data_IF_528099554088
#
_entry.id   IF_528099554088
#
_cell.length_a   1.000
_cell.length_b   1.000
_cell.length_c   1.000
_cell.angle_alpha   90.00
_cell.angle_beta   90.00
_cell.angle_gamma   90.00
#
_symmetry.space_group_name_H-M   'P 1'
#
loop_
_entity.id
_entity.type
_entity.pdbx_description
1 polymer ?
#
# COMPACT_ATOMS: atom_id res chain seq x y z
N UNK A 1 -5.66 -23.29 26.86
CA UNK A 1 -6.89 -21.46 27.41
C UNK A 1 -5.77 -20.47 27.71
N UNK A 2 -5.11 -19.76 26.56
CA UNK A 2 -4.48 -18.41 26.30
C UNK A 2 -5.09 -17.76 26.52
N UNK A 3 -5.39 -17.36 28.15
CA UNK A 3 -5.91 -16.32 28.84
C UNK A 3 -5.52 -14.80 28.43
N UNK A 4 -6.08 -13.67 28.18
CA UNK A 4 -5.47 -12.67 28.53
C UNK A 4 -5.69 -12.21 30.15
N UNK A 5 -4.43 -11.39 30.01
CA UNK A 5 -4.32 -11.15 31.49
C UNK A 5 -4.22 -9.45 31.08
N UNK A 6 -4.87 -8.99 32.81
CA UNK A 6 -4.61 -7.60 32.69
C UNK A 6 -4.36 -6.83 34.14
N UNK A 7 -2.84 -5.71 33.62
CA UNK A 7 -2.48 -5.53 34.55
C UNK A 7 -2.29 -3.24 34.45
N UNK A 8 -2.33 -2.95 36.08
CA UNK A 8 -2.45 -1.55 35.84
C UNK A 8 -0.80 -0.77 36.64
N UNK A 9 -0.24 -0.02 35.55
CA UNK A 9 1.04 0.44 36.01
C UNK A 9 0.53 1.88 35.54
N UNK A 10 1.55 2.63 36.24
CA UNK A 10 2.08 4.20 35.87
C UNK A 10 3.01 4.08 34.50
N UNK A 11 2.81 4.71 33.46
CA UNK A 11 3.30 4.47 32.22
C UNK A 11 5.30 4.86 32.33
N UNK A 12 6.17 4.40 32.09
CA UNK A 12 7.60 4.38 32.47
C UNK A 12 8.22 5.50 31.19
N UNK A 13 7.35 5.34 30.48
CA UNK A 13 7.60 6.80 29.10
C UNK A 13 6.61 7.29 28.20
N UNK A 14 6.66 8.27 27.74
CA UNK A 14 5.44 8.39 26.45
C UNK A 14 5.66 8.19 25.15
N UNK A 15 6.14 6.75 25.25
CA UNK A 15 5.92 6.18 23.55
C UNK A 15 4.74 5.57 23.36
N UNK A 16 4.09 4.93 24.27
CA UNK A 16 2.89 3.91 24.00
C UNK A 16 1.82 5.00 23.70
N UNK A 17 0.64 4.01 22.47
CA UNK A 17 -0.41 5.19 22.35
C UNK A 17 -1.39 4.41 22.66
N UNK A 18 -2.38 4.87 23.38
CA UNK A 18 -3.52 4.07 24.06
C UNK A 18 -4.41 3.41 22.33
N UNK A 19 -4.38 2.18 23.02
CA UNK A 19 -5.22 1.25 21.54
C UNK A 19 -6.34 1.30 21.27
N UNK A 20 -7.19 2.52 21.86
CA UNK A 20 -8.84 2.69 21.87
C UNK A 20 -8.97 3.78 21.88
N UNK A 21 -8.11 5.19 21.90
CA UNK A 21 -8.38 6.70 21.27
C UNK A 21 -6.79 6.70 20.36
N UNK A 22 -6.33 6.31 20.33
CA UNK A 22 -4.92 6.65 19.83
C UNK A 22 -4.01 8.16 19.70
N UNK A 23 -4.24 8.08 20.92
CA UNK A 23 -3.65 9.80 21.79
C UNK A 23 -2.52 8.97 22.43
N UNK A 24 -0.98 9.64 22.85
CA UNK A 24 -0.06 9.02 23.07
C UNK A 24 -0.69 9.40 24.74
N UNK A 25 0.09 7.95 25.96
CA UNK A 25 -0.12 8.31 27.62
C UNK A 25 1.25 8.93 27.49
N UNK A 26 1.14 9.93 28.43
CA UNK A 26 2.22 10.63 28.88
C UNK A 26 2.93 9.68 29.89
N UNK A 27 4.38 10.11 30.32
CA UNK A 27 4.95 9.72 31.38
C UNK A 27 4.58 9.58 33.15
N UNK A 28 4.27 8.48 33.58
CA UNK A 28 4.03 8.45 34.65
C UNK A 28 2.54 8.58 35.09
N UNK A 29 1.42 9.08 33.85
CA UNK A 29 0.13 8.54 33.88
C UNK A 29 -0.37 6.75 33.97
N UNK A 30 -1.40 7.18 34.54
CA UNK A 30 -1.91 5.27 34.84
C UNK A 30 -2.34 4.95 33.86
N UNK A 31 -1.89 3.38 32.96
CA UNK A 31 -2.41 2.88 32.08
C UNK A 31 -2.90 1.41 32.29
N UNK A 32 -3.47 1.25 31.61
CA UNK A 32 -4.21 -0.27 31.82
C UNK A 32 -3.54 -1.34 30.47
N UNK A 33 -2.13 -2.34 30.76
CA UNK A 33 -1.75 -3.24 29.96
C UNK A 33 -2.42 -4.50 29.73
N UNK A 34 -2.61 -4.83 28.57
CA UNK A 34 -3.38 -6.48 28.07
C UNK A 34 -2.86 -7.06 27.14
N UNK A 35 -2.57 -7.87 28.03
CA UNK A 35 -1.16 -8.69 27.42
C UNK A 35 -1.68 -10.55 27.30
N UNK A 36 -1.73 -11.13 26.25
CA UNK A 36 -2.15 -11.78 25.18
C UNK A 36 -1.06 -12.79 24.81
N UNK A 37 -1.32 -14.02 24.25
CA UNK A 37 -0.70 -14.71 23.46
C UNK A 37 -0.16 -14.82 22.22
N UNK A 38 1.18 -14.11 21.17
CA UNK A 38 0.75 -14.18 19.87
C UNK A 38 0.72 -15.54 19.20
N UNK A 39 0.55 -15.58 17.80
CA UNK A 39 0.58 -16.71 16.56
C UNK A 39 1.94 -17.93 16.49
N UNK A 40 3.32 -17.26 17.83
CA UNK A 40 4.49 -17.74 17.63
C UNK A 40 4.69 -18.11 19.12
N UNK A 41 3.73 -18.05 20.29
CA UNK A 41 4.28 -18.11 21.72
C UNK A 41 4.83 -17.03 22.07
N UNK A 42 4.98 -15.49 21.62
CA UNK A 42 5.42 -14.27 21.75
C UNK A 42 4.35 -14.32 22.55
N UNK A 43 4.54 -13.16 23.91
CA UNK A 43 3.47 -12.22 24.61
C UNK A 43 3.84 -10.94 24.07
N UNK A 44 1.86 -10.51 23.64
CA UNK A 44 1.66 -9.57 23.05
C UNK A 44 0.92 -8.50 23.76
N UNK A 45 1.54 -7.23 23.75
CA UNK A 45 1.10 -6.50 24.97
C UNK A 45 0.85 -5.31 24.31
N UNK A 46 -0.71 -4.60 24.56
CA UNK A 46 -1.23 -3.37 24.50
C UNK A 46 -1.32 -2.54 25.65
N UNK A 47 -1.83 -1.50 25.44
CA UNK A 47 -1.82 0.00 26.45
C UNK A 47 -3.17 0.28 26.07
N UNK A 48 -3.96 0.82 27.53
CA UNK A 48 -4.99 1.87 27.15
C UNK A 48 -5.01 2.96 28.19
N UNK A 49 -5.29 3.90 28.05
CA UNK A 49 -5.76 4.82 29.41
C UNK A 49 -6.80 3.99 30.46
N UNK A 50 -6.87 4.66 31.71
CA UNK A 50 -8.25 3.81 32.80
C UNK A 50 -9.22 3.72 31.85
N UNK A 51 -9.82 5.50 31.51
CA UNK A 51 -11.37 5.83 31.43
C UNK A 51 -11.15 5.28 29.49
N UNK A 52 -10.37 5.30 29.30
CA UNK A 52 -10.19 4.19 27.54
C UNK A 52 -10.87 2.75 27.97
N UNK A 53 -11.06 1.95 29.13
CA UNK A 53 -10.68 0.60 29.37
C UNK A 53 -12.03 0.94 28.93
N UNK A 54 -12.24 -0.56 28.66
CA UNK A 54 -13.50 -1.58 28.62
C UNK A 54 -13.79 -3.11 28.64
N UNK A 55 -14.45 -3.52 29.63
CA UNK A 55 -14.80 -4.65 30.30
C UNK A 55 -14.75 -5.86 29.05
N UNK A 56 -13.88 -6.97 28.75
CA UNK A 56 -13.87 -7.41 28.23
C UNK A 56 -15.37 -8.40 27.71
N UNK A 57 -15.75 -8.86 26.59
CA UNK A 57 -16.91 -9.19 26.62
C UNK A 57 -17.10 -10.77 27.71
N UNK A 58 -16.22 -11.02 28.04
CA UNK A 58 -16.22 -11.99 28.98
C UNK A 58 -16.66 -11.88 30.35
N UNK A 59 -16.64 -10.84 30.82
CA UNK A 59 -16.73 -9.73 32.09
C UNK A 59 -17.99 -8.73 31.63
N UNK A 60 -18.49 -8.24 30.66
CA UNK A 60 -18.84 -7.50 30.44
C UNK A 60 -20.70 -8.23 30.40
N UNK A 61 -20.88 -9.35 30.08
CA UNK A 61 -21.75 -10.19 29.33
C UNK A 61 -22.05 -11.93 29.82
N UNK A 62 -23.13 -12.27 30.15
CA UNK A 62 -22.60 -13.91 30.11
C UNK A 62 -22.95 -14.26 31.72
N UNK A 63 -22.49 -15.41 32.09
CA UNK A 63 -22.44 -16.31 33.28
C UNK A 63 -21.21 -16.05 33.95
N UNK A 64 -20.65 -15.10 33.34
CA UNK A 64 -19.15 -14.32 33.99
C UNK A 64 -18.89 -13.21 33.85
N UNK A 65 -20.00 -12.04 33.58
CA UNK A 65 -20.51 -10.91 34.22
C UNK A 65 -20.08 -10.31 35.71
N UNK A 66 -19.27 -9.94 35.86
CA UNK A 66 -18.55 -8.98 36.79
C UNK A 66 -19.05 -7.10 37.07
N UNK A 67 -18.73 -7.08 37.93
CA UNK A 67 -18.61 -5.28 37.92
C UNK A 67 -17.28 -4.64 37.89
N UNK A 68 -17.25 -3.21 37.05
CA UNK A 68 -15.73 -2.66 37.01
C UNK A 68 -14.83 -2.84 38.48
N UNK A 69 -16.07 -2.98 39.44
CA UNK A 69 -15.37 -3.00 41.01
C UNK A 69 -14.66 -4.21 41.16
N UNK A 70 -15.48 -5.05 41.08
CA UNK A 70 -15.30 -6.57 40.56
C UNK A 70 -13.95 -6.87 40.01
N UNK A 71 -14.11 -6.37 39.27
CA UNK A 71 -12.78 -6.77 38.13
C UNK A 71 -11.89 -5.53 38.62
N UNK A 72 -11.64 -4.64 38.94
CA UNK A 72 -10.44 -4.23 39.43
C UNK A 72 -10.19 -4.56 40.67
N UNK A 73 -10.30 -5.07 41.59
CA UNK A 73 -10.31 -5.84 42.77
C UNK A 73 -10.04 -7.62 42.19
N UNK A 74 -10.54 -8.11 41.73
CA UNK A 74 -10.45 -9.34 41.47
C UNK A 74 -9.87 -10.09 40.38
N UNK A 75 -9.47 -8.84 39.39
CA UNK A 75 -8.83 -9.31 38.34
C UNK A 75 -7.96 -8.46 37.33
N UNK A 76 -7.99 -7.19 37.84
CA UNK A 76 -7.08 -6.05 37.43
C UNK A 76 -5.56 -6.47 38.38
N UNK A 77 -4.33 -7.03 38.04
CA UNK A 77 -3.24 -7.03 38.48
C UNK A 77 -2.44 -5.63 39.07
N UNK A 78 -1.58 -5.51 39.79
CA UNK A 78 -0.70 -4.52 40.17
C UNK A 78 0.79 -5.05 40.60
N UNK A 79 1.41 -5.12 39.85
CA UNK A 79 2.87 -5.55 39.69
C UNK A 79 3.56 -5.02 40.59
N UNK A 80 3.24 -3.79 40.71
CA UNK A 80 3.94 -3.04 41.66
C UNK A 80 3.49 -2.98 43.15
N UNK A 81 2.28 -2.86 43.35
CA UNK A 81 1.97 -3.11 44.57
C UNK A 81 1.80 -2.20 44.98
N UNK A 82 2.01 -0.96 44.53
CA UNK A 82 1.54 0.52 45.14
C UNK A 82 0.44 1.27 44.66
N UNK A 83 -0.51 0.85 43.97
CA UNK A 83 -1.38 1.26 42.86
C UNK A 83 -2.77 0.65 43.78
N UNK A 84 -2.63 -0.66 43.35
CA UNK A 84 -3.92 -1.78 43.98
C UNK A 84 -3.61 -2.02 45.87
N UNK A 85 -4.31 -1.57 46.66
CA UNK A 85 -5.65 -1.30 46.54
C UNK A 85 -6.19 -0.01 46.80
N UNK A 86 -5.23 0.72 47.14
CA UNK A 86 -5.57 2.04 47.25
C UNK A 86 -5.96 2.70 46.60
N UNK A 87 -6.30 3.03 45.23
CA UNK A 87 -6.57 3.31 44.31
C UNK A 87 -7.96 2.70 43.37
N UNK A 88 -7.92 1.61 44.48
CA UNK A 88 -9.49 0.76 43.50
C UNK A 88 -10.75 1.16 43.29
N UNK A 89 -11.20 2.07 43.95
CA UNK A 89 -12.46 2.84 43.95
C UNK A 89 -12.13 4.00 42.80
N UNK A 90 -11.44 4.64 42.57
CA UNK A 90 -10.62 5.53 41.82
C UNK A 90 -10.94 4.83 40.34
N UNK A 91 -9.68 4.03 40.31
CA UNK A 91 -9.84 3.23 39.18
C UNK A 91 -11.33 2.96 38.77
N UNK A 92 -12.21 1.62 39.17
CA UNK A 92 -13.37 1.30 38.78
C UNK A 92 -14.19 2.65 38.44
N UNK A 93 -14.01 3.81 39.16
CA UNK A 93 -14.90 4.87 39.05
C UNK A 93 -14.14 5.75 37.48
N UNK A 94 -13.35 5.73 37.50
CA UNK A 94 -12.74 6.56 35.88
C UNK A 94 -13.16 5.29 34.86
N UNK A 95 -13.40 3.81 35.27
CA UNK A 95 -13.64 3.34 34.31
C UNK A 95 -14.78 2.93 33.75
N UNK A 96 -15.95 3.46 35.04
CA UNK A 96 -17.23 3.16 34.76
C UNK A 96 -17.88 4.73 33.94
N UNK A 97 -16.78 5.90 34.38
CA UNK A 97 -16.85 7.17 33.96
C UNK A 97 -16.64 6.63 32.50
N UNK A 98 -17.15 6.45 31.48
CA UNK A 98 -16.26 6.32 29.81
C UNK A 98 -16.64 7.59 29.96
N UNK A 99 -15.00 8.05 29.48
CA UNK A 99 -14.92 9.25 28.52
C UNK A 99 -15.99 9.29 28.19
N UNK A 100 -16.24 11.00 27.94
CA UNK A 100 -16.87 10.96 26.17
C UNK A 100 -15.79 10.89 25.25
N UNK A 101 -16.09 10.46 23.95
CA UNK A 101 -15.27 9.79 23.35
C UNK A 101 -14.58 10.71 22.59
N UNK A 102 -13.76 11.86 23.34
CA UNK A 102 -12.92 13.24 23.35
C UNK A 102 -11.47 12.78 22.82
N UNK A 103 -11.78 12.60 20.99
CA UNK A 103 -10.73 12.96 20.00
C UNK A 103 -11.21 14.30 19.59
N UNK A 104 -11.48 15.01 20.30
CA UNK A 104 -12.04 16.89 20.60
C UNK A 104 -11.80 17.18 21.89
N UNK A 105 -10.38 17.73 21.80
CA UNK A 105 -10.03 18.80 22.49
C UNK A 105 -8.39 18.86 22.92
N UNK A 106 -7.23 19.36 21.96
CA UNK A 106 -6.11 19.82 21.72
C UNK A 106 -5.57 19.90 20.22
N UNK A 107 -6.32 20.55 19.28
CA UNK A 107 -5.69 21.52 18.56
C UNK A 107 -6.53 22.41 18.31
N UNK A 108 -6.95 24.04 18.89
CA UNK A 108 -7.16 24.95 18.55
C UNK A 108 -5.87 26.16 18.15
N UNK A 109 -5.93 25.89 16.63
CA UNK A 109 -5.72 26.51 15.49
C UNK A 109 -5.67 26.27 14.73
N UNK A 110 -6.62 26.52 13.81
CA UNK A 110 -7.27 26.77 12.14
C UNK A 110 -7.78 25.96 11.60
N UNK A 111 -8.73 25.95 11.03
CA UNK A 111 -9.77 25.55 10.30
C UNK A 111 -11.45 24.28 10.58
N UNK A 112 -12.16 24.87 10.30
CA UNK A 112 -13.38 23.90 10.55
C UNK A 112 -13.14 22.55 10.23
N UNK A 113 -13.48 21.07 11.10
CA UNK A 113 -13.80 20.10 11.04
C UNK A 113 -14.76 19.46 12.28
N UNK A 114 -15.92 19.39 11.12
CA UNK A 114 -17.12 18.18 11.26
C UNK A 114 -16.15 16.45 11.65
N UNK A 115 -16.45 16.24 13.39
CA UNK A 115 -16.30 15.34 13.15
C UNK A 115 -17.25 14.12 12.87
N UNK A 116 -17.32 13.92 11.91
CA UNK A 116 -18.23 12.83 11.33
C UNK A 116 -18.04 11.66 10.75
N UNK A 117 -17.64 10.34 11.32
CA UNK A 117 -18.05 8.86 10.89
C UNK A 117 -18.51 8.91 9.72
N UNK A 118 -17.94 9.36 8.16
CA UNK A 118 -18.89 9.27 7.04
C UNK A 118 -19.74 8.25 7.14
N UNK A 119 -19.94 7.03 7.34
CA UNK A 119 -21.05 6.19 7.85
C UNK A 119 -21.70 6.46 8.15
N UNK A 120 -22.04 6.90 9.72
CA UNK A 120 -22.72 7.33 10.26
C UNK A 120 -23.75 8.85 9.69
N UNK A 121 -23.10 9.85 9.29
CA UNK A 121 -23.62 10.47 8.10
C UNK A 121 -24.69 10.19 6.72
N UNK A 122 -24.49 8.99 6.49
CA UNK A 122 -25.17 8.21 5.55
C UNK A 122 -26.20 7.90 6.04
N UNK A 123 -26.08 7.01 7.14
CA UNK A 123 -27.22 6.70 8.22
C UNK A 123 -28.28 7.96 8.28
N UNK A 124 -27.58 8.70 8.94
CA UNK A 124 -28.51 9.53 9.36
C UNK A 124 -29.59 10.78 8.08
N UNK A 125 -28.62 10.43 7.10
CA UNK A 125 -29.69 10.96 5.84
C UNK A 125 -30.55 10.24 5.23
N UNK A 126 -30.20 8.79 5.50
CA UNK A 126 -31.10 8.03 5.30
C UNK A 126 -32.46 7.81 6.05
N UNK A 127 -32.39 7.79 7.18
CA UNK A 127 -33.13 7.96 8.16
C UNK A 127 -33.97 8.94 8.24
N UNK A 128 -33.56 10.29 7.68
CA UNK A 128 -34.15 11.41 7.30
C UNK A 128 -35.48 11.78 6.24
N UNK A 129 -34.32 10.94 5.02
CA UNK A 129 -35.29 10.24 3.96
C UNK A 129 -36.35 9.84 4.26
N UNK A 130 -36.57 8.69 5.47
CA UNK A 130 -36.95 7.87 5.35
C UNK A 130 -38.39 8.50 6.23
N UNK A 131 -37.93 9.89 7.18
CA UNK A 131 -38.88 10.03 7.60
C UNK A 131 -39.62 11.83 6.82
N UNK A 132 -38.99 11.76 6.13
CA UNK A 132 -39.43 13.08 5.35
C UNK A 132 -40.76 12.45 4.21
N UNK A 133 -40.46 11.42 3.90
CA UNK A 133 -41.92 10.65 3.11
C UNK A 133 -41.91 11.05 1.63
N UNK A 134 -41.53 10.61 0.75
CA UNK A 134 -41.63 10.51 -0.47
C UNK A 134 -42.91 11.49 -1.00
N UNK A 135 -42.55 13.10 -0.65
CA UNK A 135 -42.88 13.96 -1.44
C UNK A 135 -42.30 14.56 -2.32
N UNK A 136 -42.30 14.65 -3.43
CA UNK A 136 -41.39 14.76 -4.85
C UNK A 136 -41.24 16.04 -4.55
N UNK A 137 -40.60 17.32 -4.10
CA UNK A 137 -39.83 18.35 -4.06
C UNK A 137 -38.28 18.37 -3.62
N UNK A 138 -37.85 18.39 -5.25
CA UNK A 138 -36.34 18.51 -5.20
C UNK A 138 -35.82 19.98 -4.13
N UNK A 139 -35.08 19.79 -3.37
CA UNK A 139 -34.37 20.82 -2.71
C UNK A 139 -33.04 21.53 -3.65
N UNK A 140 -33.71 22.98 -4.24
CA UNK A 140 -32.50 23.56 -5.01
C UNK A 140 -31.16 23.76 -3.99
N UNK A 141 -30.11 22.94 -4.30
CA UNK A 141 -28.82 23.79 -3.96
C UNK A 141 -27.55 22.93 -5.14
N UNK A 142 -27.33 22.96 -5.91
CA UNK A 142 -27.21 21.90 -7.29
C UNK A 142 -25.24 21.35 -7.36
N UNK A 143 -24.76 21.71 -6.47
CA UNK A 143 -23.05 22.00 -6.56
C UNK A 143 -22.59 20.61 -5.69
N UNK A 144 -23.37 20.48 -4.47
CA UNK A 144 -22.61 19.50 -3.22
C UNK A 144 -23.68 18.44 -2.68
N UNK A 145 -24.76 18.07 -3.19
CA UNK A 145 -25.77 17.59 -3.18
C UNK A 145 -25.79 15.74 -3.84
N UNK A 146 -24.97 16.13 -4.73
CA UNK A 146 -24.97 14.67 -5.98
C UNK A 146 -24.57 13.49 -4.96
N UNK A 147 -22.75 13.69 -4.84
CA UNK A 147 -22.09 12.27 -4.43
C UNK A 147 -22.71 11.89 -2.78
N UNK A 148 -23.44 12.39 -2.50
CA UNK A 148 -24.04 12.29 -0.96
C UNK A 148 -25.48 11.39 -1.10
N UNK A 149 -26.29 12.01 -2.07
CA UNK A 149 -27.56 11.64 -2.71
C UNK A 149 -27.52 9.65 -2.88
N UNK A 150 -25.80 9.59 -4.15
CA UNK A 150 -26.02 8.67 -4.56
C UNK A 150 -25.51 7.47 -3.22
N UNK A 151 -24.80 8.39 -2.31
CA UNK A 151 -23.84 7.76 -1.26
C UNK A 151 -25.04 6.87 -0.39
N UNK A 152 -26.28 7.82 -0.42
CA UNK A 152 -27.03 7.52 0.28
C UNK A 152 -28.46 6.14 -0.55
N UNK A 153 -28.41 6.34 -1.88
CA UNK A 153 -29.51 5.34 -2.62
C UNK A 153 -28.65 4.36 -2.85
N UNK A 154 -26.87 4.11 -2.53
CA UNK A 154 -26.40 3.00 -2.59
C UNK A 154 -26.22 2.04 -0.86
N UNK A 155 -26.67 2.97 0.11
CA UNK A 155 -26.51 2.64 1.59
C UNK A 155 -28.51 1.56 1.18
N UNK A 156 -29.02 2.20 0.68
CA UNK A 156 -30.43 1.79 0.83
C UNK A 156 -30.52 0.11 0.15
N UNK A 157 -29.77 0.42 -0.95
CA UNK A 157 -29.35 -0.99 -1.93
C UNK A 157 -28.94 -1.57 -0.82
N UNK A 158 -27.63 -1.92 -0.16
CA UNK A 158 -26.83 -2.48 0.43
C UNK A 158 -27.01 -2.92 1.96
N UNK A 159 -28.09 -1.98 2.61
CA UNK A 159 -28.17 -2.12 4.14
C UNK A 159 -28.51 -3.22 4.57
N UNK A 160 -29.23 -4.10 4.18
CA UNK A 160 -29.64 -5.30 4.11
C UNK A 160 -29.09 -6.28 3.90
N UNK A 161 -28.28 -6.31 3.44
CA UNK A 161 -26.89 -7.35 2.86
C UNK A 161 -26.55 -7.99 4.28
N UNK A 162 -26.21 -9.20 3.89
CA UNK A 162 -25.36 -10.16 4.66
C UNK A 162 -23.85 -9.47 4.58
N UNK A 163 -23.02 -10.21 5.85
CA UNK A 163 -21.43 -9.73 5.27
C UNK A 163 -21.10 -10.90 4.45
N UNK A 164 -21.46 -11.95 3.81
CA UNK A 164 -21.29 -12.43 2.66
C UNK A 164 -21.17 -12.34 1.37
N UNK A 165 -22.83 -11.87 1.36
CA UNK A 165 -23.11 -11.04 0.07
C UNK A 165 -22.13 -9.61 -0.16
N UNK A 166 -21.92 -8.56 0.78
CA UNK A 166 -20.85 -7.58 1.05
C UNK A 166 -19.62 -8.23 0.64
N UNK A 167 -19.45 -9.75 1.04
CA UNK A 167 -17.64 -9.94 0.20
C UNK A 167 -17.92 -10.18 -1.06
N UNK A 168 -19.23 -10.77 -1.69
CA UNK A 168 -19.46 -11.88 -2.64
C UNK A 168 -18.83 -9.90 -3.80
N UNK A 169 -19.80 -8.98 -3.45
CA UNK A 169 -19.83 -7.77 -4.38
C UNK A 169 -18.57 -7.21 -4.43
N UNK A 170 -17.40 -7.31 -3.16
CA UNK A 170 -15.97 -6.72 -3.04
C UNK A 170 -15.33 -7.64 -3.99
N UNK A 171 -15.64 -9.29 -3.93
CA UNK A 171 -14.89 -9.91 -4.27
C UNK A 171 -14.78 -9.99 -5.90
N UNK A 172 -15.84 -9.59 -6.45
CA UNK A 172 -16.34 -9.54 -8.40
C UNK A 172 -15.68 -8.27 -8.64
N UNK A 173 -15.42 -7.13 -7.19
CA UNK A 173 -15.00 -6.44 -8.15
C UNK A 173 -13.11 -5.83 -7.88
N UNK A 174 -12.82 -6.92 -7.11
CA UNK A 174 -11.24 -7.32 -7.28
C UNK A 174 -11.16 -6.31 -5.85
N UNK A 175 -11.74 -5.94 -4.67
CA UNK A 175 -11.45 -5.05 -3.84
C UNK A 175 -11.00 -6.01 -2.38
N UNK A 176 -10.41 -5.20 -1.62
CA UNK A 176 -10.33 -6.04 0.25
C UNK A 176 -11.92 -6.41 0.76
N UNK A 177 -11.52 -7.44 1.42
CA UNK A 177 -12.85 -7.99 1.50
C UNK A 177 -12.32 -7.95 3.28
N UNK A 178 -11.32 -7.20 3.71
CA UNK A 178 -11.32 -7.53 5.57
C UNK A 178 -11.95 -6.32 5.96
N UNK A 179 -12.53 -6.01 7.05
CA UNK A 179 -13.05 -5.17 8.21
C UNK A 179 -14.20 -5.70 8.86
N UNK A 180 -15.48 -4.91 9.19
CA UNK A 180 -16.22 -5.16 9.88
C UNK A 180 -17.75 -4.95 9.28
N UNK A 181 -18.55 -5.00 9.44
CA UNK A 181 -20.35 -4.89 8.73
C UNK A 181 -20.30 -3.88 7.86
N UNK A 182 -19.77 -2.60 9.15
CA UNK A 182 -19.88 -1.03 8.45
C UNK A 182 -19.06 -1.50 7.55
N UNK A 183 -17.89 -1.30 7.54
CA UNK A 183 -16.81 -1.12 6.80
C UNK A 183 -16.81 -1.50 5.35
N UNK A 184 -17.58 -3.28 5.18
CA UNK A 184 -17.62 -3.79 4.11
C UNK A 184 -18.63 -3.15 3.28
N UNK A 185 -19.74 -2.58 4.40
CA UNK A 185 -20.66 -1.64 3.75
C UNK A 185 -20.48 -0.53 3.05
N UNK A 186 -19.50 -0.02 3.72
CA UNK A 186 -19.38 1.30 3.24
C UNK A 186 -18.03 1.52 2.01
N UNK A 187 -17.51 0.20 1.83
CA UNK A 187 -16.87 -0.31 0.81
C UNK A 187 -17.91 -0.30 -0.48
N UNK A 188 -18.94 -1.11 -0.32
CA UNK A 188 -19.93 -1.26 -1.17
C UNK A 188 -20.35 -0.62 -1.98
N UNK A 189 -20.83 0.65 -0.96
CA UNK A 189 -21.13 2.13 -1.32
C UNK A 189 -19.88 3.25 -2.17
N UNK A 190 -19.13 3.07 -1.63
CA UNK A 190 -17.95 3.96 -2.25
C UNK A 190 -17.53 3.22 -3.11
N UNK A 191 -17.71 2.01 -3.64
CA UNK A 191 -17.43 1.15 -5.10
C UNK A 191 -18.58 1.20 -5.95
N UNK A 192 -19.79 1.48 -5.70
CA UNK A 192 -21.08 1.57 -6.25
C UNK A 192 -21.58 3.31 -6.75
N UNK A 193 -20.63 4.07 -6.00
CA UNK A 193 -20.93 5.45 -6.39
C UNK A 193 -19.60 5.99 -6.87
N UNK A 194 -18.50 5.16 -7.04
CA UNK A 194 -17.05 6.03 -7.49
C UNK A 194 -16.73 4.73 -8.43
N UNK A 195 -17.09 3.47 -8.72
CA UNK A 195 -16.38 2.47 -9.00
C UNK A 195 -15.46 1.82 -8.37
N UNK A 196 -15.09 0.68 -8.81
CA UNK A 196 -13.75 0.19 -8.39
C UNK A 196 -12.31 0.37 -7.87
N UNK A 197 -11.58 0.47 -7.01
CA UNK A 197 -10.56 0.95 -6.97
C UNK A 197 -9.66 0.53 -7.38
N UNK A 198 -8.78 1.39 -8.58
CA UNK A 198 -7.60 0.77 -9.75
C UNK A 198 -6.36 0.62 -8.88
N UNK A 199 -5.59 -0.06 -9.77
CA UNK A 199 -3.83 0.31 -8.81
C UNK A 199 -3.38 1.68 -8.26
N UNK A 200 -2.70 1.42 -7.63
CA UNK A 200 -1.59 2.40 -7.28
C UNK A 200 -0.95 2.56 -7.98
N UNK A 201 -1.41 4.51 -8.67
CA UNK A 201 -0.66 4.76 -9.77
C UNK A 201 1.20 5.13 -9.59
N UNK A 202 1.16 5.11 -8.53
CA UNK A 202 2.91 5.18 -7.85
C UNK A 202 3.80 3.69 -8.24
N UNK A 203 2.60 2.79 -7.38
CA UNK A 203 3.67 1.43 -7.19
C UNK A 203 2.73 0.18 -8.10
N UNK A 204 1.87 0.34 -8.57
CA UNK A 204 0.97 -0.57 -8.99
C UNK A 204 0.34 -1.67 -8.09
N UNK A 205 0.29 -0.92 -6.55
CA UNK A 205 -0.34 -2.10 -5.45
C UNK A 205 -1.53 -1.42 -5.31
N UNK A 206 -2.04 -2.63 -4.66
CA UNK A 206 -3.51 -2.47 -4.27
C UNK A 206 -3.90 -1.42 -3.22
N UNK A 207 -4.58 -0.60 -4.07
CA UNK A 207 -5.61 0.74 -3.21
C UNK A 207 -6.66 -0.12 -2.29
N UNK A 208 -6.77 0.58 -1.28
CA UNK A 208 -7.60 0.05 0.03
C UNK A 208 -8.20 0.94 0.92
N UNK A 209 -9.89 1.15 1.11
CA UNK A 209 -10.25 2.36 2.03
C UNK A 209 -9.34 1.81 3.67
N UNK A 210 -9.13 3.00 4.46
CA UNK A 210 -8.62 3.02 5.35
C UNK A 210 -9.49 2.46 6.39
N UNK A 211 -8.80 2.52 7.74
CA UNK A 211 -10.26 2.23 9.02
C UNK A 211 -10.79 2.96 9.93
N UNK A 212 -10.48 4.50 9.23
CA UNK A 212 -11.90 5.37 10.04
C UNK A 212 -12.29 6.03 8.35
N UNK A 213 -12.14 5.05 7.58
CA UNK A 213 -13.26 5.67 6.17
C UNK A 213 -13.14 7.41 5.17
N UNK A 214 -12.12 7.76 6.12
CA UNK A 214 -12.10 9.25 5.03
C UNK A 214 -10.85 9.38 4.28
N UNK A 215 -9.97 7.80 3.27
CA UNK A 215 -9.13 8.00 2.55
C UNK A 215 -9.05 6.34 2.33
N UNK A 216 -8.55 6.51 1.03
CA UNK A 216 -7.98 5.33 0.12
C UNK A 216 -6.35 5.23 0.90
N UNK A 217 -6.01 4.28 1.05
CA UNK A 217 -4.91 4.13 1.13
C UNK A 217 -3.52 2.82 0.15
N UNK A 218 -2.57 3.21 -0.10
CA UNK A 218 -1.95 2.10 -0.74
C UNK A 218 -1.63 0.81 0.45
N UNK A 219 -1.81 -0.16 -0.23
CA UNK A 219 -1.59 -1.53 0.90
C UNK A 219 0.36 -1.63 0.29
N UNK A 220 0.78 -1.22 -0.60
CA UNK A 220 2.20 -1.47 -1.06
C UNK A 220 2.23 -2.36 -2.19
N UNK A 221 3.07 -2.58 -2.74
CA UNK A 221 3.20 -3.81 -3.75
C UNK A 221 4.01 -5.29 -3.36
N UNK A 222 3.41 -6.02 -3.51
CA UNK A 222 4.11 -7.64 -3.15
C UNK A 222 5.24 -8.06 -4.24
N UNK A 223 6.00 -8.41 -4.14
CA UNK A 223 7.15 -8.72 -4.95
C UNK A 223 7.95 -10.49 -4.89
N UNK A 224 7.31 -11.08 -5.96
CA UNK A 224 7.60 -12.02 -5.64
C UNK A 224 8.97 -12.76 -5.65
N UNK A 225 10.01 -12.11 -5.96
CA UNK A 225 11.42 -12.49 -6.29
C UNK A 225 12.01 -12.86 -4.60
N UNK A 226 11.74 -11.62 -4.42
CA UNK A 226 11.91 -11.24 -2.86
C UNK A 226 11.01 -11.99 -1.88
N UNK A 227 9.86 -12.05 -1.90
CA UNK A 227 8.58 -12.83 -1.27
C UNK A 227 8.65 -11.58 -0.18
N UNK A 228 8.47 -10.21 -0.52
CA UNK A 228 8.54 -9.10 0.29
C UNK A 228 7.14 -8.23 -0.13
N UNK A 229 6.58 -7.10 1.06
CA UNK A 229 5.96 -6.36 0.49
C UNK A 229 6.37 -5.02 0.53
N UNK A 230 6.61 -4.37 -0.45
CA UNK A 230 7.46 -3.04 -0.51
C UNK A 230 6.32 -1.73 -0.27
N UNK A 231 6.32 -0.94 1.31
CA UNK A 231 5.46 -0.29 1.74
C UNK A 231 5.33 0.93 0.83
N UNK A 232 3.91 1.14 0.39
CA UNK A 232 3.72 2.80 -0.33
C UNK A 232 2.88 3.41 0.41
N UNK A 233 3.52 4.80 0.69
CA UNK A 233 2.62 5.99 1.11
C UNK A 233 1.78 6.53 0.70
N UNK A 234 1.59 6.26 -0.38
CA UNK A 234 0.35 6.70 -1.49
C UNK A 234 -0.92 6.56 -0.44
N UNK A 235 -1.78 7.72 -0.61
CA UNK A 235 -2.87 7.88 -0.24
C UNK A 235 -3.55 8.95 -0.81
N UNK A 236 -5.29 8.80 -0.94
CA UNK A 236 -5.85 9.82 -2.14
C UNK A 236 -7.27 9.92 -0.67
N UNK A 237 -7.62 11.41 -0.96
CA UNK A 237 -9.13 11.67 -0.87
C UNK A 237 -10.26 10.30 -1.45
N UNK A 238 -11.39 10.12 -1.11
CA UNK A 238 -11.96 8.97 -1.62
C UNK A 238 -12.73 9.13 -3.08
N UNK A 239 -12.81 10.60 -3.14
CA UNK A 239 -13.40 11.13 -4.30
C UNK A 239 -12.41 11.23 -5.68
N UNK A 240 -11.47 11.35 -4.95
CA UNK A 240 -9.69 11.88 -5.91
C UNK A 240 -9.31 10.20 -6.41
N UNK A 241 -9.20 9.26 -5.16
CA UNK A 241 -8.87 8.32 -5.93
C UNK A 241 -9.00 7.35 -7.00
N UNK A 242 -7.72 6.86 -7.38
CA UNK A 242 -7.99 6.34 -9.09
C UNK A 242 -9.24 5.32 -8.99
N UNK A 243 -9.77 5.09 -9.97
CA UNK A 243 -11.26 4.31 -9.97
C UNK A 243 -11.05 3.81 -11.83
N UNK A 244 -11.55 2.31 -11.69
CA UNK A 244 -12.24 1.74 -12.81
C UNK A 244 -13.32 1.64 -12.62
N UNK A 245 -14.20 0.95 -14.21
CA UNK A 245 -15.73 1.18 -14.50
C UNK A 245 -15.66 -0.22 -14.90
N UNK A 246 -16.76 -0.53 -15.25
CA UNK A 246 -18.01 -0.55 -14.38
C UNK A 246 -17.69 -1.15 -12.64
N UNK A 247 -18.70 -1.01 -11.88
CA UNK A 247 -18.54 -1.71 -10.61
C UNK A 247 -19.83 -2.69 -10.93
N UNK A 248 -19.56 -4.03 -10.10
CA UNK A 248 -20.47 -4.96 -10.48
C UNK A 248 -21.39 -5.53 -8.81
N UNK A 249 -22.66 -5.49 -8.79
CA UNK A 249 -23.48 -5.19 -7.34
C UNK A 249 -23.75 -6.85 -7.50
N UNK A 250 -23.46 -7.60 -8.85
CA UNK A 250 -24.06 -9.12 -9.36
C UNK A 250 -22.94 -9.23 -9.47
N UNK A 251 -22.63 -10.75 -9.62
CA UNK A 251 -21.46 -11.59 -10.01
C UNK A 251 -21.46 -11.32 -11.91
N UNK A 252 -20.17 -10.83 -11.99
CA UNK A 252 -19.67 -10.55 -13.78
C UNK A 252 -19.75 -11.73 -14.55
N UNK A 253 -20.27 -11.71 -15.95
CA UNK A 253 -19.81 -12.76 -16.42
C UNK A 253 -18.14 -13.13 -16.53
N UNK A 254 -18.10 -14.20 -17.28
CA UNK A 254 -16.83 -14.58 -17.48
C UNK A 254 -15.77 -13.84 -18.55
N UNK A 255 -16.34 -12.73 -19.42
CA UNK A 255 -15.93 -11.82 -20.45
C UNK A 255 -15.41 -10.73 -19.46
N UNK A 256 -16.87 -10.27 -18.75
CA UNK A 256 -16.48 -9.07 -17.87
C UNK A 256 -15.56 -9.47 -16.82
N UNK A 257 -15.06 -10.74 -15.99
CA UNK A 257 -13.91 -11.10 -15.55
C UNK A 257 -12.47 -11.09 -16.30
N UNK A 258 -12.73 -11.52 -17.62
CA UNK A 258 -11.29 -11.26 -18.30
C UNK A 258 -11.07 -9.82 -18.53
N UNK A 259 -12.09 -9.10 -18.76
CA UNK A 259 -12.03 -7.32 -18.98
C UNK A 259 -11.20 -6.61 -18.05
N UNK A 260 -11.84 -7.26 -16.99
CA UNK A 260 -10.67 -6.58 -15.78
C UNK A 260 -9.66 -7.06 -15.08
N UNK A 261 -9.08 -8.40 -15.67
CA UNK A 261 -7.71 -8.78 -15.35
C UNK A 261 -6.98 -8.05 -16.18
N UNK A 262 -7.23 -8.13 -17.70
CA UNK A 262 -6.80 -7.81 -18.77
C UNK A 262 -6.57 -5.60 -18.23
N UNK A 263 -7.51 -5.32 -17.82
CA UNK A 263 -7.18 -4.21 -16.48
C UNK A 263 -6.04 -3.62 -16.05
N UNK A 264 -6.04 -4.84 -15.22
CA UNK A 264 -5.03 -4.84 -13.91
C UNK A 264 -3.61 -5.08 -14.35
N UNK A 265 -3.20 -6.01 -16.05
CA UNK A 265 -2.34 -6.45 -16.17
C UNK A 265 -2.11 -5.06 -17.27
N UNK A 266 -2.44 -4.47 -17.96
CA UNK A 266 -2.23 -3.34 -18.45
C UNK A 266 -1.78 -2.06 -17.44
N UNK A 267 -2.34 -1.90 -16.42
CA UNK A 267 -2.13 -1.15 -15.31
C UNK A 267 -0.33 -1.54 -14.61
N UNK A 268 -0.40 -2.84 -14.37
CA UNK A 268 1.23 -3.27 -14.43
C UNK A 268 2.35 -3.03 -15.23
N UNK A 269 1.63 -2.73 -16.54
CA UNK A 269 2.51 -2.32 -17.98
C UNK A 269 3.06 -3.81 -18.67
N UNK A 270 2.26 -4.66 -18.13
CA UNK A 270 2.49 -6.26 -18.69
C UNK A 270 2.06 -6.14 -19.97
N UNK A 271 2.66 -6.69 -21.20
CA UNK A 271 2.50 -7.06 -22.66
C UNK A 271 1.43 -8.50 -22.38
N UNK A 272 0.78 -8.05 -23.43
CA UNK A 272 -0.68 -9.54 -23.48
C UNK A 272 0.42 -10.78 -23.74
N UNK A 273 -0.07 -11.60 -22.66
CA UNK A 273 0.28 -13.15 -23.12
C UNK A 273 0.14 -13.60 -24.67
N UNK A 274 1.49 -13.93 -25.48
CA UNK A 274 1.50 -14.67 -26.93
C UNK A 274 2.32 -13.30 -27.54
N UNK A 275 2.27 -11.75 -27.16
CA UNK A 275 2.73 -10.52 -27.84
C UNK A 275 4.00 -10.59 -28.17
N UNK A 276 4.92 -11.83 -28.39
CA UNK A 276 6.31 -11.94 -28.71
C UNK A 276 5.69 -13.46 -29.02
N UNK A 277 5.34 -14.22 -29.67
CA UNK A 277 5.66 -15.52 -30.20
C UNK A 277 6.01 -16.02 -31.23
N UNK A 278 6.07 -14.89 -32.07
CA UNK A 278 6.55 -14.45 -33.43
C UNK A 278 8.38 -13.87 -33.37
N UNK A 279 8.61 -13.27 -32.46
CA UNK A 279 9.61 -12.96 -32.44
C UNK A 279 10.49 -14.23 -31.54
N UNK A 280 10.19 -14.65 -30.76
CA UNK A 280 10.65 -16.26 -29.97
C UNK A 280 10.93 -17.25 -31.06
N UNK A 281 9.85 -17.65 -32.12
CA UNK A 281 9.67 -18.12 -33.07
C UNK A 281 10.99 -18.06 -33.66
N UNK A 282 11.06 -16.07 -34.49
CA UNK A 282 12.18 -15.96 -34.91
C UNK A 282 13.55 -16.42 -34.82
N UNK A 283 13.63 -16.38 -33.40
CA UNK A 283 15.05 -16.33 -32.44
C UNK A 283 15.48 -17.77 -32.53
N UNK A 284 14.23 -18.72 -32.36
CA UNK A 284 14.33 -20.00 -32.37
C UNK A 284 14.92 -20.69 -33.59
N UNK A 285 14.22 -20.09 -34.93
CA UNK A 285 14.81 -20.28 -36.04
C UNK A 285 16.20 -20.00 -36.39
N UNK A 286 16.60 -18.02 -36.21
CA UNK A 286 17.68 -18.13 -36.06
C UNK A 286 19.01 -18.69 -34.83
N UNK A 287 18.67 -19.46 -34.40
CA UNK A 287 19.40 -20.16 -33.26
C UNK A 287 19.63 -21.53 -33.43
N UNK A 288 18.50 -22.01 -34.52
CA UNK A 288 18.63 -23.41 -34.71
C UNK A 288 19.91 -24.22 -35.23
N UNK A 289 20.86 -23.25 -36.48
CA UNK A 289 22.33 -23.79 -36.25
C UNK A 289 23.22 -23.13 -35.90
N UNK A 290 23.40 -23.15 -34.40
CA UNK A 290 23.96 -23.08 -33.81
C UNK A 290 24.98 -23.96 -33.39
N UNK A 291 26.49 -24.45 -33.15
CA UNK A 291 27.05 -25.35 -32.71
C UNK A 291 26.73 -25.11 -30.67
N UNK A 292 25.86 -25.73 -30.03
CA UNK A 292 25.30 -25.50 -29.39
C UNK A 292 26.20 -27.02 -28.11
N UNK A 293 27.80 -26.97 -27.88
CA UNK A 293 28.45 -27.73 -27.23
C UNK A 293 28.51 -27.11 -25.78
N UNK A 294 27.96 -27.36 -25.24
CA UNK A 294 27.96 -26.76 -23.85
C UNK A 294 29.18 -27.36 -22.87
N UNK A 295 30.10 -28.47 -23.50
CA UNK A 295 31.21 -28.88 -22.69
C UNK A 295 32.09 -27.94 -22.66
N UNK A 296 32.64 -28.02 -21.15
CA UNK A 296 33.66 -26.80 -20.89
C UNK A 296 33.72 -25.84 -21.24
N UNK A 297 34.65 -25.12 -20.26
CA UNK A 297 34.59 -23.62 -20.44
C UNK A 297 34.81 -22.76 -21.61
N UNK A 298 35.26 -23.84 -22.60
CA UNK A 298 35.66 -22.89 -23.82
C UNK A 298 34.09 -22.96 -24.66
N UNK A 299 33.58 -24.48 -25.01
CA UNK A 299 32.49 -24.11 -25.35
C UNK A 299 31.99 -23.34 -24.99
N UNK A 300 31.15 -23.71 -23.78
CA UNK A 300 30.23 -22.69 -23.28
C UNK A 300 30.49 -21.01 -23.39
N UNK A 301 31.52 -20.58 -23.36
CA UNK A 301 32.12 -19.17 -23.65
C UNK A 301 31.61 -18.80 -25.05
N UNK A 302 31.80 -19.91 -26.23
CA UNK A 302 31.55 -19.90 -27.89
C UNK A 302 29.88 -19.93 -27.56
N UNK A 303 29.62 -20.84 -27.17
CA UNK A 303 27.50 -20.95 -27.16
C UNK A 303 27.36 -19.91 -26.84
N UNK A 304 27.51 -18.82 -25.61
CA UNK A 304 27.38 -17.65 -25.17
C UNK A 304 27.70 -16.23 -26.52
N UNK A 305 28.85 -16.43 -26.54
CA UNK A 305 29.27 -15.40 -27.97
C UNK A 305 27.90 -15.74 -29.43
N UNK A 306 27.87 -16.86 -29.59
CA UNK A 306 27.44 -16.93 -31.03
C UNK A 306 25.51 -16.95 -30.63
N UNK A 307 25.23 -17.05 -29.40
CA UNK A 307 23.53 -16.91 -28.83
C UNK A 307 23.46 -15.54 -29.08
N UNK A 308 24.81 -14.71 -28.21
CA UNK A 308 24.48 -13.43 -27.78
C UNK A 308 24.44 -12.37 -29.37
N UNK A 309 25.13 -12.82 -30.44
CA UNK A 309 25.08 -12.74 -31.70
C UNK A 309 23.56 -12.25 -32.33
N UNK A 310 23.15 -13.67 -32.18
CA UNK A 310 21.41 -13.85 -32.62
C UNK A 310 20.58 -12.60 -31.50
N UNK A 311 20.86 -12.96 -30.82
CA UNK A 311 20.26 -12.01 -29.73
C UNK A 311 19.60 -10.79 -30.22
N UNK A 312 21.58 -10.19 -30.42
CA UNK A 312 21.72 -8.83 -30.93
C UNK A 312 21.13 -8.41 -32.33
N UNK A 313 20.97 -9.33 -33.22
CA UNK A 313 20.36 -9.20 -34.66
C UNK A 313 19.27 -9.35 -35.02
N UNK A 314 18.11 -9.47 -33.54
CA UNK A 314 17.05 -9.56 -33.50
C UNK A 314 16.46 -8.33 -33.97
N UNK A 315 15.59 -8.15 -34.73
CA UNK A 315 14.71 -6.95 -35.26
C UNK A 315 13.86 -5.57 -34.02
N UNK A 316 13.86 -6.49 -32.86
CA UNK A 316 13.03 -6.22 -31.61
C UNK A 316 14.32 -6.39 -30.55
N UNK A 317 15.30 -5.48 -30.10
CA UNK A 317 15.94 -5.44 -28.98
C UNK A 317 15.77 -6.34 -27.72
N UNK A 318 16.47 -7.51 -27.32
CA UNK A 318 16.44 -7.40 -25.72
C UNK A 318 17.52 -6.88 -25.17
N UNK A 319 16.55 -6.51 -23.95
CA UNK A 319 17.21 -5.62 -22.36
C UNK A 319 18.51 -6.37 -21.71
N UNK A 320 19.33 -6.73 -22.76
CA UNK A 320 20.88 -6.84 -22.69
C UNK A 320 21.82 -5.78 -22.04
N UNK A 321 22.65 -6.24 -20.89
CA UNK A 321 23.59 -4.92 -20.49
C UNK A 321 24.31 -4.31 -22.03
N UNK A 322 24.69 -2.97 -21.35
CA UNK A 322 25.45 -2.49 -22.72
C UNK A 322 26.80 -2.72 -23.08
N UNK A 323 27.34 -3.44 -21.74
CA UNK A 323 28.66 -3.71 -21.41
C UNK A 323 28.55 -5.43 -22.30
N UNK A 324 29.37 -5.15 -22.88
CA UNK A 324 29.98 -6.95 -23.72
C UNK A 324 30.19 -7.82 -22.77
N UNK A 325 30.50 -7.59 -21.94
CA UNK A 325 31.27 -8.74 -20.51
C UNK A 325 30.02 -8.72 -19.91
N UNK A 326 29.10 -7.72 -19.33
CA UNK A 326 28.29 -8.38 -18.53
C UNK A 326 27.07 -8.73 -19.06
N UNK A 327 26.86 -8.27 -20.56
CA UNK A 327 25.93 -9.46 -21.11
C UNK A 327 26.20 -10.50 -21.34
N UNK A 328 27.54 -11.31 -21.74
CA UNK A 328 27.90 -12.51 -21.82
C UNK A 328 27.59 -12.99 -20.33
N UNK A 329 28.16 -12.43 -19.55
CA UNK A 329 28.17 -13.03 -18.06
C UNK A 329 26.64 -13.10 -17.53
N UNK A 330 25.70 -12.24 -17.86
CA UNK A 330 24.04 -12.46 -17.82
C UNK A 330 23.76 -13.62 -18.55
N UNK A 331 24.12 -14.10 -19.60
CA UNK A 331 23.43 -14.86 -20.44
C UNK A 331 24.04 -16.24 -20.47
N UNK A 332 25.99 -16.06 -20.23
CA UNK A 332 26.32 -17.80 -19.87
C UNK A 332 25.80 -18.02 -17.90
N UNK A 333 25.14 -17.13 -17.51
CA UNK A 333 24.69 -17.80 -16.23
C UNK A 333 23.17 -18.14 -16.74
N UNK A 334 22.59 -18.09 -17.33
CA UNK A 334 21.01 -18.46 -17.55
C UNK A 334 21.41 -19.67 -18.62
N UNK A 335 22.28 -19.73 -19.89
CA UNK A 335 22.96 -21.19 -19.72
C UNK A 335 23.07 -22.23 -19.27
N UNK A 336 24.08 -21.60 -18.18
CA UNK A 336 24.84 -22.57 -17.05
C UNK A 336 23.62 -23.15 -16.02
N UNK A 337 22.25 -22.19 -15.85
CA UNK A 337 21.38 -22.89 -15.01
C UNK A 337 20.53 -23.96 -15.90
N UNK A 338 20.37 -23.75 -17.17
CA UNK A 338 19.62 -24.69 -18.14
C UNK A 338 20.43 -25.55 -19.24
N UNK A 339 21.57 -25.71 -18.54
CA UNK A 339 22.39 -26.61 -19.53
C UNK A 339 21.92 -27.82 -19.70
N UNK A 340 20.94 -28.49 -19.51
CA UNK A 340 20.17 -29.71 -19.91
C UNK A 340 19.23 -29.13 -21.46
N UNK A 341 18.66 -27.77 -21.84
CA UNK A 341 18.58 -27.62 -22.89
C UNK A 341 18.97 -27.57 -24.20
N UNK A 342 18.06 -27.69 -25.02
CA UNK A 342 18.50 -27.05 -26.97
C UNK A 342 18.91 -25.40 -26.52
N UNK A 343 18.94 -25.10 -27.30
CA UNK A 343 19.31 -23.69 -28.10
C UNK A 343 17.67 -22.94 -28.08
N UNK A 344 16.71 -24.08 -28.92
CA UNK A 344 15.51 -23.59 -29.03
C UNK A 344 14.52 -23.54 -28.02
N UNK A 345 14.90 -24.49 -27.03
CA UNK A 345 14.60 -24.46 -25.43
C UNK A 345 14.64 -23.72 -24.64
N UNK A 346 16.09 -23.05 -24.42
CA UNK A 346 16.31 -21.95 -23.98
C UNK A 346 16.07 -20.36 -24.35
N UNK A 347 15.50 -19.88 -25.47
CA UNK A 347 14.87 -18.54 -25.76
C UNK A 347 14.01 -18.16 -25.33
N UNK A 348 12.63 -19.21 -24.97
CA UNK A 348 11.41 -18.39 -24.85
C UNK A 348 12.21 -18.32 -22.85
N UNK A 349 13.12 -18.72 -22.30
CA UNK A 349 13.14 -18.45 -21.04
C UNK A 349 14.16 -17.16 -20.96
N UNK A 350 15.03 -17.12 -22.34
CA UNK A 350 16.11 -16.27 -22.13
C UNK A 350 14.85 -14.37 -22.24
N UNK A 351 14.55 -14.77 -22.84
CA UNK A 351 13.06 -13.24 -23.00
C UNK A 351 12.01 -13.67 -22.20
N UNK A 352 12.03 -14.32 -21.57
CA UNK A 352 11.33 -14.04 -20.08
C UNK A 352 11.91 -13.54 -19.18
N UNK A 353 13.31 -13.95 -19.07
CA UNK A 353 14.38 -13.40 -18.02
C UNK A 353 14.84 -11.92 -18.06
N UNK A 354 14.68 -11.55 -19.59
CA UNK A 354 15.26 -10.58 -20.11
C UNK A 354 13.94 -8.91 -20.69
N UNK A 355 13.14 -9.85 -21.10
CA UNK A 355 12.56 -8.91 -21.90
C UNK A 355 12.81 -8.39 -23.11
N UNK A 356 11.93 -7.90 -23.90
CA UNK A 356 12.18 -6.77 -24.66
C UNK A 356 12.47 -5.13 -24.43
N UNK A 357 13.43 -4.30 -24.81
CA UNK A 357 13.73 -3.19 -24.57
C UNK A 357 12.90 -2.14 -25.17
N UNK A 358 12.24 -2.23 -25.94
CA UNK A 358 11.22 -1.43 -26.05
C UNK A 358 9.49 -1.88 -25.47
N UNK A 359 9.43 -2.95 -24.74
CA UNK A 359 8.63 -3.47 -23.57
C UNK A 359 8.95 -2.76 -22.18
N UNK A 360 9.62 -2.72 -21.91
CA UNK A 360 11.03 -2.01 -20.31
C UNK A 360 10.63 -0.44 -20.94
N UNK A 361 10.84 0.15 -21.88
CA UNK A 361 10.80 1.41 -22.27
C UNK A 361 9.45 1.81 -22.39
N UNK A 362 8.36 1.19 -22.85
CA UNK A 362 6.92 1.76 -23.04
C UNK A 362 6.85 1.22 -21.46
N UNK A 363 6.88 0.30 -20.66
CA UNK A 363 6.53 0.37 -19.00
C UNK A 363 7.05 1.49 -18.11
N UNK A 364 8.37 1.82 -18.69
CA UNK A 364 8.52 2.90 -17.73
C UNK A 364 7.97 4.14 -17.93
N UNK A 365 7.91 4.74 -19.57
CA UNK A 365 6.95 5.74 -20.33
C UNK A 365 5.37 5.72 -19.32
N UNK A 366 4.78 4.54 -19.15
CA UNK A 366 3.83 4.60 -18.89
C UNK A 366 3.64 4.84 -17.26
N UNK A 367 4.81 4.22 -16.52
CA UNK A 367 4.46 4.61 -15.18
C UNK A 367 5.25 6.26 -14.74
N UNK A 368 5.46 6.66 -15.86
CA UNK A 368 6.29 8.46 -15.62
C UNK A 368 5.19 9.54 -15.83
N UNK A 369 3.98 8.84 -16.88
CA UNK A 369 2.83 8.98 -17.03
C UNK A 369 1.52 8.81 -15.75
N UNK A 370 1.90 7.95 -15.47
CA UNK A 370 1.08 7.45 -14.32
C UNK A 370 1.42 8.46 -12.70
N UNK A 371 2.57 8.63 -12.73
CA UNK A 371 3.02 9.81 -11.71
C UNK A 371 2.88 11.20 -12.27
N UNK A 372 2.95 11.48 -13.68
CA UNK A 372 2.29 13.01 -14.04
C UNK A 372 1.27 13.59 -13.51
N UNK A 373 0.27 12.34 -13.44
CA UNK A 373 -0.95 12.50 -12.70
C UNK A 373 -1.20 13.15 -11.58
N UNK A 374 -0.69 12.01 -10.71
CA UNK A 374 -0.61 12.73 -9.13
C UNK A 374 0.33 13.60 -8.74
N UNK A 375 1.75 14.08 -9.46
CA UNK A 375 2.66 15.05 -9.22
C UNK A 375 1.61 16.47 -9.14
N UNK A 376 1.75 17.20 -8.10
CA UNK A 376 1.00 18.72 -7.93
C UNK A 376 1.74 19.35 -9.18
N UNK A 377 3.28 19.75 -9.55
CA UNK A 377 3.86 20.34 -10.42
C UNK A 377 4.27 18.79 -11.42
N UNK A 378 3.75 18.69 -12.28
CA UNK A 378 3.83 18.01 -13.56
C UNK A 378 5.86 17.93 -14.61
N UNK A 379 6.39 19.51 -13.94
CA UNK A 379 7.88 19.43 -14.16
C UNK A 379 8.59 18.71 -13.08
N UNK A 380 8.00 18.14 -12.03
CA UNK A 380 8.61 17.85 -10.73
C UNK A 380 8.67 15.20 -11.52
N UNK A 381 8.03 15.35 -12.19
CA UNK A 381 8.11 13.81 -12.41
C UNK A 381 9.25 13.68 -12.70
N UNK A 382 10.08 13.84 -13.43
CA UNK A 382 11.37 13.18 -13.90
C UNK A 382 12.22 12.87 -11.93
N UNK A 383 11.91 13.84 -11.32
CA UNK A 383 12.72 13.27 -10.34
C UNK A 383 11.53 12.74 -9.12
N UNK A 384 10.78 12.91 -9.43
CA UNK A 384 9.70 11.51 -8.44
C UNK A 384 10.09 10.11 -8.83
N UNK A 385 10.30 9.96 -10.41
CA UNK A 385 10.19 8.72 -11.25
C UNK A 385 11.94 8.20 -10.81
N UNK A 386 12.73 8.88 -10.75
CA UNK A 386 14.35 8.54 -10.44
C UNK A 386 14.69 7.86 -9.04
N UNK A 387 13.67 9.05 -7.89
CA UNK A 387 13.63 8.50 -6.77
C UNK A 387 13.08 7.68 -6.46
N UNK A 388 11.69 7.08 -6.80
CA UNK A 388 11.10 6.00 -6.86
C UNK A 388 11.96 4.82 -7.27
N UNK A 389 12.81 4.94 -8.39
CA UNK A 389 13.53 3.67 -8.97
C UNK A 389 14.38 3.57 -7.91
N UNK A 390 15.24 4.16 -7.35
CA UNK A 390 16.58 4.33 -6.56
C UNK A 390 15.46 3.28 -5.14
N UNK A 391 14.40 3.91 -4.77
CA UNK A 391 13.68 3.05 -3.63
C UNK A 391 13.21 2.12 -3.82
N UNK A 392 13.11 1.36 -4.72
CA UNK A 392 12.61 -0.19 -5.44
C UNK A 392 13.52 -0.79 -5.62
N UNK A 393 15.04 0.09 -5.93
CA UNK A 393 15.92 -1.23 -6.17
C UNK A 393 16.50 -1.19 -5.12
N UNK A 394 16.40 -0.48 -4.07
CA UNK A 394 17.04 -0.90 -2.73
C UNK A 394 16.52 -1.77 -1.98
N UNK A 395 15.01 -1.58 -2.15
CA UNK A 395 13.96 -3.09 -1.62
C UNK A 395 14.98 -4.42 -2.29
N UNK A 396 14.35 -4.62 -3.31
CA UNK A 396 15.70 -5.33 -3.87
C UNK A 396 16.52 -6.18 -3.65
N UNK A 397 17.58 -5.44 -3.09
CA UNK A 397 18.43 -5.22 -2.37
C UNK A 397 18.44 -6.22 -0.79
N UNK A 398 16.62 -6.23 -0.22
CA UNK A 398 16.80 -6.58 0.82
C UNK A 398 17.25 -4.94 1.91
N UNK A 399 17.78 -3.84 1.70
CA UNK A 399 17.75 -2.71 2.19
C UNK A 399 16.95 -1.83 2.40
N UNK A 400 15.50 -2.43 3.59
CA UNK A 400 14.49 -2.01 3.39
C UNK A 400 14.42 -0.35 4.15
N UNK A 401 15.72 -0.14 5.00
CA UNK A 401 15.51 0.80 5.82
C UNK A 401 15.69 2.22 4.73
N UNK A 402 16.88 1.90 3.71
CA UNK A 402 17.05 3.14 2.56
C UNK A 402 15.98 2.83 1.33
N UNK A 403 14.92 1.83 0.94
CA UNK A 403 14.14 1.59 0.37
C UNK A 403 12.65 2.72 0.68
N UNK A 404 12.74 2.16 2.15
CA UNK A 404 11.56 3.54 2.65
C UNK A 404 12.02 4.71 3.06
N UNK A 405 13.28 5.32 3.54
CA UNK A 405 13.55 6.47 3.34
C UNK A 405 13.39 7.33 1.97
N UNK A 406 13.41 6.73 0.67
CA UNK A 406 12.93 7.08 -0.57
C UNK A 406 11.56 7.17 -0.71
N UNK A 407 10.89 5.83 0.09
CA UNK A 407 9.57 6.14 -0.39
C UNK A 407 9.25 7.01 0.13
N UNK A 408 9.07 7.39 1.18
CA UNK A 408 8.86 8.87 2.55
C UNK A 408 9.08 9.97 1.57
N UNK A 409 10.62 10.06 1.19
CA UNK A 409 11.17 11.19 -0.06
C UNK A 409 10.29 11.34 -1.36
N UNK A 410 9.79 10.36 -2.04
CA UNK A 410 8.98 10.20 -3.33
C UNK A 410 7.14 10.66 -2.87
N UNK A 411 6.85 10.50 -1.66
CA UNK A 411 5.55 11.54 -1.20
C UNK A 411 5.71 12.81 -0.70
N UNK A 412 7.03 12.86 -0.19
CA UNK A 412 7.01 14.89 -0.60
C UNK A 412 7.26 14.90 -1.23
N UNK A 413 8.19 14.70 -2.35
CA UNK A 413 8.26 15.63 -3.21
C UNK A 413 7.40 15.28 -4.88
N UNK A 414 6.49 14.38 -4.94
CA UNK A 414 5.06 14.53 -6.28
C UNK A 414 4.09 15.58 -5.03
N UNK A 415 4.16 16.25 -3.97
CA UNK A 415 3.05 16.65 -3.04
C UNK A 415 4.10 18.64 -3.22
N UNK A 416 5.70 18.56 -3.89
CA UNK A 416 5.54 20.14 -4.14
C UNK A 416 4.85 20.84 -4.96
N UNK A 417 4.50 21.88 -5.03
CA UNK A 417 3.56 22.72 -5.98
C UNK A 417 4.54 23.68 -7.16
N UNK A 418 5.72 23.62 -6.81
CA UNK A 418 7.17 24.43 -7.13
C UNK A 418 7.64 23.76 -8.11
N UNK A 419 8.25 24.38 -9.37
CA UNK A 419 9.50 23.27 -9.91
C UNK A 419 10.78 23.21 -9.07
N UNK A 420 10.96 22.52 -8.68
CA UNK A 420 12.29 21.44 -8.27
C UNK A 420 13.49 22.21 -9.17
N UNK A 421 14.08 22.91 -8.49
CA UNK A 421 16.02 23.08 -9.36
C UNK A 421 17.00 23.13 -8.88
N UNK A 422 18.12 23.20 -9.45
CA UNK A 422 19.42 22.91 -9.02
C UNK A 422 19.53 23.90 -7.74
N UNK A 423 18.95 24.82 -8.21
CA UNK A 423 19.35 25.85 -7.20
C UNK A 423 18.58 25.81 -5.41
N UNK A 424 16.98 25.07 -5.30
CA UNK A 424 16.38 24.98 -4.34
C UNK A 424 16.53 23.76 -3.89
N UNK A 425 16.47 22.43 -4.17
CA UNK A 425 16.48 21.78 -4.33
C UNK A 425 17.59 21.07 -3.02
N UNK A 426 18.41 21.36 -2.25
CA UNK A 426 18.96 21.63 -0.81
C UNK A 426 18.19 22.50 -0.01
N UNK A 427 16.81 23.06 -0.23
CA UNK A 427 16.40 23.70 0.53
C UNK A 427 15.15 22.98 1.05
N UNK A 428 15.08 21.64 0.41
CA UNK A 428 14.18 21.24 0.48
C UNK A 428 14.10 19.89 2.21
N UNK A 429 15.65 19.99 2.62
CA UNK A 429 16.33 19.53 3.78
C UNK A 429 15.91 19.80 5.15
N UNK A 430 15.48 21.56 4.83
CA UNK A 430 15.52 22.05 6.07
C UNK A 430 15.30 23.85 6.14
N UNK A 431 14.86 23.88 7.10
CA UNK A 431 14.06 25.57 7.12
C UNK A 431 12.66 25.42 6.48
N UNK A 432 12.07 27.07 5.86
CA UNK A 432 10.99 27.18 5.50
C UNK A 432 10.41 26.48 4.68
N UNK A 433 11.46 25.85 3.79
CA UNK A 433 10.76 25.05 2.33
C UNK A 433 11.42 23.38 2.75
N UNK A 434 11.40 23.18 3.88
CA UNK A 434 11.72 21.98 3.70
C UNK A 434 10.56 20.83 3.39
N UNK A 435 10.45 20.46 2.88
CA UNK A 435 9.69 19.16 2.45
C UNK A 435 9.81 17.93 3.06
N UNK A 436 8.35 17.20 3.65
CA UNK A 436 8.53 15.88 4.95
C UNK A 436 8.67 14.61 3.79
N UNK A 437 9.61 14.15 4.23
CA UNK A 437 10.33 12.73 3.85
C UNK A 437 11.80 13.11 3.34
N UNK A 438 12.10 14.25 2.93
CA UNK A 438 13.17 14.50 2.09
C UNK A 438 14.13 15.08 3.13
N UNK A 439 15.74 14.06 3.01
CA UNK A 439 16.30 14.28 3.81
C UNK A 439 17.62 15.21 3.37
N UNK A 440 18.59 15.05 3.89
CA UNK A 440 20.01 15.86 3.05
C UNK A 440 20.39 14.88 1.66
N UNK A 441 20.93 13.58 2.21
CA UNK A 441 21.02 12.75 1.60
C UNK A 441 20.18 12.58 0.30
N UNK A 442 18.81 12.54 0.43
CA UNK A 442 18.15 12.27 -0.72
C UNK A 442 17.86 13.91 -1.63
N UNK A 443 17.88 14.91 -0.65
CA UNK A 443 18.43 16.64 -1.66
C UNK A 443 19.34 16.94 -2.26
N UNK A 444 20.59 16.06 -1.73
CA UNK A 444 21.92 15.82 -2.75
C UNK A 444 21.34 14.84 -3.87
N UNK A 445 20.86 14.17 -3.43
CA UNK A 445 20.78 13.35 -5.01
C UNK A 445 19.76 14.17 -6.14
N UNK A 446 18.38 14.59 -5.50
CA UNK A 446 18.07 15.43 -6.32
C UNK A 446 19.17 16.52 -6.94
N UNK A 447 19.75 17.17 -6.51
CA UNK A 447 20.32 18.55 -6.89
C UNK A 447 21.36 17.69 -7.58
N UNK A 448 22.09 16.75 -7.72
CA UNK A 448 23.12 15.32 -8.51
C UNK A 448 22.35 15.49 -10.03
N UNK A 449 20.96 14.73 -9.96
CA UNK A 449 20.27 14.29 -10.89
C UNK A 449 19.89 15.68 -11.75
N UNK A 450 19.37 16.84 -11.39
CA UNK A 450 19.36 18.34 -11.46
C UNK A 450 20.63 18.39 -12.22
N UNK A 451 21.76 18.62 -12.06
CA UNK A 451 23.20 19.10 -12.69
C UNK A 451 23.74 18.42 -13.57
N UNK A 452 23.24 17.08 -13.10
CA UNK A 452 24.28 16.01 -14.29
C UNK A 452 23.41 14.90 -15.36
N UNK A 453 22.11 14.94 -14.80
CA UNK A 453 21.04 14.11 -15.39
C UNK A 453 21.30 12.32 -14.87
N UNK A 454 21.88 12.37 -14.09
CA UNK A 454 21.87 10.56 -13.14
C UNK A 454 22.50 11.39 -12.09
N UNK A 455 21.84 9.92 -11.40
CA UNK A 455 22.45 9.72 -9.85
C UNK A 455 23.66 8.66 -9.56
N UNK A 456 24.81 8.79 -9.30
CA UNK A 456 25.83 7.56 -9.71
C UNK A 456 25.47 6.57 -8.58
N UNK A 457 24.56 7.00 -7.69
CA UNK A 457 24.22 5.52 -6.73
C UNK A 457 22.92 4.72 -7.38
N UNK A 458 22.24 5.51 -7.97
CA UNK A 458 21.01 4.83 -9.07
C UNK A 458 21.52 3.70 -10.14
N UNK A 459 22.84 4.34 -11.12
CA UNK A 459 23.25 4.00 -12.07
C UNK A 459 24.04 2.38 -11.06
N UNK A 460 25.06 3.07 -10.65
CA UNK A 460 25.67 1.66 -9.55
C UNK A 460 24.82 0.57 -9.42
N UNK A 461 23.16 0.76 -9.13
CA UNK A 461 22.71 -0.32 -8.74
C UNK A 461 21.54 -1.08 -9.57
N UNK A 462 21.07 0.18 -10.84
CA UNK A 462 21.42 -0.52 -12.13
C UNK A 462 22.12 -1.64 -12.62
N UNK A 463 23.30 -1.19 -12.60
CA UNK A 463 24.58 -1.85 -12.80
C UNK A 463 24.13 -3.48 -12.05
N UNK A 464 24.20 -3.24 -10.57
CA UNK A 464 24.13 -4.50 -9.82
C UNK A 464 23.05 -5.54 -9.71
N UNK A 465 21.43 -5.05 -10.64
CA UNK A 465 20.60 -5.73 -10.48
C UNK A 465 21.14 -6.92 -12.05
N UNK A 466 21.71 -6.15 -13.14
CA UNK A 466 22.13 -6.51 -14.45
C UNK A 466 22.86 -8.27 -14.49
N UNK A 467 23.63 -7.56 -13.06
CA UNK A 467 24.75 -8.76 -13.12
C UNK A 467 23.82 -9.95 -12.32
#
# INVERSE_FOLDING_TARGET
>A
MSGTTYSIEHAKSARSTCKKCKTKIESGELRIKQSAEGKEGFEVSTYVHVECFSLPRKFASGAGKISEEDFVKDVLEDPSGEILPAMADEIAAKITAKAPSSAKKAAKAGGDEDSDDPMTAIKELSKKREAEGNTGEEPSNKKAKGNMTLKVDAYEFYKGMTNDLLKDVLRWNHQTMTGNKNMLLYKCIDGHVYGRLARCPMCNGVLKMHEDLTKIVCNGKFDEDTKIRYPCNNSHPPEEAPRWLPWYSEEPSDEQKAEMEQMIEEAAGETKAGSHDDDIETLKKAASGLEWKLTGKAGIKKAVGDLLEVLQAHANALDLPEDPKEARSKLGSLIQMHRDKSVEEIIPLIVEELGFKGDKDAKAAKKEAAVENICKNPKNVHIVSVIQELSELYYKEGNRNAGLSYSKAVMGLKDVDYEITSENAMSMCKGKTKVDGVGKGTAEKVTEFLKTGKIEKLEEKRAAVGG
#
